data_IF_722431502076
#
_entry.id   IF_722431502076
#
_cell.length_a   1.000
_cell.length_b   1.000
_cell.length_c   1.000
_cell.angle_alpha   90.00
_cell.angle_beta   90.00
_cell.angle_gamma   90.00
#
_symmetry.space_group_name_H-M   'P 1'
#
loop_
_entity.id
_entity.type
_entity.pdbx_description
1 polymer ?
#
# COMPACT_ATOMS: atom_id res chain seq x y z
N UNK A 1 -28.92 -20.11 -47.67
CA UNK A 1 -27.58 -19.70 -48.19
C UNK A 1 -27.53 -18.63 -47.71
N UNK A 2 -28.46 -17.56 -48.31
CA UNK A 2 -28.67 -15.90 -47.79
C UNK A 2 -28.99 -15.48 -46.67
N UNK A 3 -30.10 -16.24 -46.16
CA UNK A 3 -30.47 -15.94 -44.84
C UNK A 3 -29.92 -16.21 -43.36
N UNK A 4 -28.91 -17.38 -43.41
CA UNK A 4 -27.98 -17.63 -42.56
C UNK A 4 -27.09 -16.93 -42.61
N UNK A 5 -26.64 -16.39 -44.18
CA UNK A 5 -25.59 -15.14 -44.08
C UNK A 5 -25.74 -14.08 -42.84
N UNK A 6 -26.89 -13.93 -43.55
CA UNK A 6 -27.59 -12.18 -42.53
C UNK A 6 -27.92 -12.74 -41.18
N UNK A 7 -28.60 -13.63 -40.73
CA UNK A 7 -28.16 -13.88 -39.41
C UNK A 7 -27.00 -14.30 -38.82
N UNK A 8 -25.89 -14.87 -39.09
CA UNK A 8 -24.59 -14.89 -38.76
C UNK A 8 -23.97 -13.44 -38.83
N UNK A 9 -24.43 -12.37 -38.99
CA UNK A 9 -24.01 -10.96 -39.86
C UNK A 9 -24.67 -10.23 -38.31
N UNK A 10 -25.71 -10.19 -38.31
CA UNK A 10 -26.25 -9.78 -37.25
C UNK A 10 -26.11 -10.22 -35.56
N UNK A 11 -25.80 -11.76 -35.83
CA UNK A 11 -25.32 -12.02 -34.54
C UNK A 11 -23.84 -11.78 -34.26
N UNK A 12 -22.86 -11.63 -34.82
CA UNK A 12 -21.69 -10.95 -35.01
C UNK A 12 -21.63 -9.53 -35.00
N UNK A 13 -22.39 -8.74 -35.47
CA UNK A 13 -22.94 -7.62 -35.04
C UNK A 13 -23.12 -7.26 -33.03
N UNK A 14 -24.10 -7.72 -32.87
CA UNK A 14 -24.65 -8.11 -31.71
C UNK A 14 -23.52 -8.37 -30.47
N UNK A 15 -22.72 -9.10 -30.95
CA UNK A 15 -21.64 -9.50 -30.00
C UNK A 15 -20.35 -8.52 -30.42
N UNK A 16 -20.23 -8.21 -31.10
CA UNK A 16 -19.15 -6.69 -30.81
C UNK A 16 -19.75 -5.51 -30.71
N UNK A 17 -20.70 -5.52 -30.78
CA UNK A 17 -21.37 -4.20 -29.51
C UNK A 17 -21.28 -4.52 -27.96
N UNK A 18 -21.56 -5.87 -27.23
CA UNK A 18 -21.99 -6.43 -26.40
C UNK A 18 -20.19 -6.20 -25.86
N UNK A 19 -19.22 -6.60 -26.75
CA UNK A 19 -17.90 -6.70 -26.22
C UNK A 19 -17.12 -4.67 -25.95
N UNK A 20 -17.83 -3.90 -27.08
CA UNK A 20 -17.66 -2.64 -27.35
C UNK A 20 -18.36 -2.15 -25.47
N UNK A 21 -19.43 -1.88 -25.33
CA UNK A 21 -20.17 -1.61 -23.98
C UNK A 21 -19.62 -2.26 -22.66
N UNK A 22 -18.95 -3.48 -22.55
CA UNK A 22 -18.27 -4.40 -21.53
C UNK A 22 -16.62 -3.71 -21.62
N UNK A 23 -16.33 -3.33 -22.34
CA UNK A 23 -14.79 -2.70 -22.27
C UNK A 23 -14.88 -1.10 -22.11
N UNK A 24 -16.13 -0.09 -22.41
CA UNK A 24 -15.90 0.94 -22.22
C UNK A 24 -16.48 1.43 -20.39
N UNK A 25 -17.37 0.01 -20.46
CA UNK A 25 -17.41 0.18 -18.65
C UNK A 25 -16.49 0.05 -18.27
N UNK A 26 -15.45 -0.94 -18.51
CA UNK A 26 -14.33 -1.41 -17.82
C UNK A 26 -13.28 -0.27 -17.71
N UNK A 27 -13.32 0.78 -18.73
CA UNK A 27 -12.32 1.70 -19.21
C UNK A 27 -12.92 2.81 -18.16
N UNK A 28 -14.00 3.38 -17.90
CA UNK A 28 -14.99 4.35 -16.69
C UNK A 28 -14.53 3.92 -15.78
N UNK A 29 -14.93 2.59 -15.11
CA UNK A 29 -13.97 1.94 -13.69
C UNK A 29 -12.94 2.16 -13.53
N UNK A 30 -11.85 1.61 -14.45
CA UNK A 30 -10.69 2.11 -14.31
C UNK A 30 -10.06 3.67 -14.54
N UNK A 31 -10.60 4.22 -15.05
CA UNK A 31 -10.57 5.89 -15.22
C UNK A 31 -11.26 6.61 -14.01
N UNK A 32 -11.79 5.87 -13.51
CA UNK A 32 -12.61 6.64 -12.25
C UNK A 32 -11.76 6.13 -10.87
N UNK A 33 -11.55 4.78 -11.00
CA UNK A 33 -11.19 4.41 -9.79
C UNK A 33 -9.36 4.42 -9.95
N UNK A 34 -8.51 4.57 -10.84
CA UNK A 34 -7.45 4.30 -10.67
C UNK A 34 -6.78 5.54 -9.87
N UNK A 35 -7.38 6.67 -9.93
CA UNK A 35 -5.97 7.66 -9.00
C UNK A 35 -6.13 7.25 -7.81
N UNK A 36 -7.16 6.80 -7.07
CA UNK A 36 -7.56 6.74 -6.00
C UNK A 36 -6.17 5.47 -5.30
N UNK A 37 -5.98 4.44 -6.17
CA UNK A 37 -5.15 3.36 -5.86
C UNK A 37 -3.84 4.04 -5.89
N UNK A 38 -3.65 4.88 -6.97
CA UNK A 38 -2.45 5.49 -7.13
C UNK A 38 -1.69 6.08 -5.81
N UNK A 39 -3.16 6.92 -5.43
CA UNK A 39 -2.31 7.58 -4.21
C UNK A 39 -1.86 6.90 -2.68
N UNK A 40 -3.02 6.21 -3.09
CA UNK A 40 -2.60 4.77 -1.75
C UNK A 40 -1.25 4.05 -1.66
N UNK A 41 -0.88 3.56 -3.27
CA UNK A 41 0.15 2.86 -3.51
C UNK A 41 1.65 4.16 -3.27
N UNK A 42 1.48 5.47 -3.57
CA UNK A 42 2.55 6.45 -3.46
C UNK A 42 3.08 6.53 -2.31
N UNK A 43 1.84 6.49 -0.86
CA UNK A 43 1.82 6.75 0.02
C UNK A 43 2.66 5.65 0.32
N UNK A 44 2.41 4.48 0.68
CA UNK A 44 3.08 3.36 1.19
C UNK A 44 4.37 3.03 0.26
N UNK A 45 4.48 3.49 -0.87
CA UNK A 45 5.69 3.14 -1.48
C UNK A 45 7.04 3.77 -0.60
N UNK A 46 6.47 4.95 -0.16
CA UNK A 46 7.54 6.17 0.75
C UNK A 46 7.61 5.58 2.54
N UNK A 47 6.74 4.86 2.49
CA UNK A 47 6.62 4.38 3.95
C UNK A 47 7.70 3.29 3.77
N UNK A 48 7.80 2.35 3.47
CA UNK A 48 8.44 0.89 3.32
C UNK A 48 9.81 1.03 3.09
N UNK A 49 10.31 1.81 2.44
CA UNK A 49 11.83 2.26 2.26
C UNK A 49 12.19 2.72 3.82
N UNK A 50 11.57 3.20 4.71
CA UNK A 50 11.91 3.83 5.76
C UNK A 50 11.58 3.21 7.13
N UNK A 51 10.57 2.08 6.86
CA UNK A 51 10.14 0.93 8.08
C UNK A 51 11.44 0.30 7.82
N UNK A 52 11.68 -0.38 5.91
CA UNK A 52 13.09 -1.15 5.88
C UNK A 52 14.25 -0.61 7.04
N UNK A 53 14.99 0.65 6.52
CA UNK A 53 15.57 1.04 7.77
C UNK A 53 15.25 0.78 9.13
N UNK A 54 14.79 1.20 9.73
CA UNK A 54 14.28 1.13 11.11
C UNK A 54 14.22 -0.39 11.49
N UNK A 55 13.75 -1.18 10.40
CA UNK A 55 14.02 -2.79 11.02
C UNK A 55 15.54 -3.33 11.09
N UNK A 56 16.53 -2.35 10.66
CA UNK A 56 17.79 -2.68 10.84
C UNK A 56 18.23 -2.29 12.45
N UNK A 57 17.67 -2.17 13.30
CA UNK A 57 17.96 -1.41 14.99
C UNK A 57 18.43 -2.28 14.85
N UNK A 58 19.47 -2.83 15.84
CA UNK A 58 19.63 -3.53 16.95
C UNK A 58 19.41 -3.26 18.71
N UNK A 59 18.42 -4.10 19.08
CA UNK A 59 18.22 -3.95 20.22
C UNK A 59 18.86 -5.16 21.21
N UNK A 60 19.50 -6.28 20.61
CA UNK A 60 20.46 -6.76 21.33
C UNK A 60 21.22 -7.67 21.22
N UNK A 61 22.22 -8.00 22.23
CA UNK A 61 23.86 -7.52 22.34
C UNK A 61 24.46 -9.06 23.41
N UNK A 62 25.60 -9.56 23.27
CA UNK A 62 26.02 -10.61 23.80
C UNK A 62 27.62 -10.15 23.93
N UNK A 63 27.86 -10.82 24.87
CA UNK A 63 29.27 -10.17 25.19
C UNK A 63 29.93 -11.18 26.22
N UNK A 64 31.02 -11.17 26.66
CA UNK A 64 31.73 -12.31 27.51
C UNK A 64 32.48 -11.30 28.51
N UNK A 65 33.04 -9.95 28.58
CA UNK A 65 33.41 -9.41 29.68
C UNK A 65 33.08 -7.88 29.40
N UNK A 66 33.31 -7.21 30.49
CA UNK A 66 32.82 -5.86 30.84
C UNK A 66 33.50 -4.74 29.93
N UNK A 67 34.60 -4.85 29.49
CA UNK A 67 35.26 -4.13 28.17
C UNK A 67 34.89 -4.44 26.93
N UNK A 68 34.37 -5.72 26.44
CA UNK A 68 33.49 -6.34 25.65
C UNK A 68 31.84 -5.55 25.71
N UNK A 69 31.61 -5.36 26.62
CA UNK A 69 29.98 -4.97 26.75
C UNK A 69 30.21 -3.77 26.40
N UNK A 70 30.57 -2.45 26.80
CA UNK A 70 31.19 -1.53 26.66
C UNK A 70 31.35 -0.91 25.16
N UNK A 71 32.61 -2.05 24.65
CA UNK A 71 32.42 -1.57 23.02
C UNK A 71 31.35 -2.05 22.22
N UNK A 72 30.19 -3.38 22.51
CA UNK A 72 29.40 -3.26 21.85
C UNK A 72 28.46 -2.13 21.73
N UNK A 73 27.90 -1.76 23.23
CA UNK A 73 27.15 -0.60 23.71
C UNK A 73 27.67 0.40 22.73
N UNK A 74 28.78 0.83 22.37
CA UNK A 74 29.10 2.44 21.64
C UNK A 74 29.24 1.65 20.00
N UNK A 75 28.85 0.39 19.49
CA UNK A 75 28.89 0.43 18.40
C UNK A 75 27.47 -0.40 18.12
N UNK A 76 26.43 -0.48 18.63
CA UNK A 76 25.26 -0.28 18.72
C UNK A 76 24.94 1.02 18.30
N UNK A 77 25.15 1.74 19.79
CA UNK A 77 24.67 3.11 19.45
C UNK A 77 24.78 3.89 18.20
N UNK A 78 26.10 4.28 17.78
CA UNK A 78 26.21 4.45 16.56
C UNK A 78 25.87 3.70 15.18
N UNK A 79 25.57 2.78 15.06
CA UNK A 79 24.61 1.61 14.37
C UNK A 79 23.45 2.47 14.34
N UNK A 80 22.66 2.12 15.15
CA UNK A 80 21.57 2.78 15.41
C UNK A 80 21.27 4.11 14.76
N UNK A 81 22.37 5.02 15.15
CA UNK A 81 22.40 6.51 15.47
C UNK A 81 22.22 6.61 13.87
N UNK A 82 23.19 5.80 12.69
CA UNK A 82 22.96 5.59 11.26
C UNK A 82 22.00 5.39 10.63
N UNK A 83 21.06 4.06 11.44
CA UNK A 83 20.26 3.72 10.78
C UNK A 83 18.79 4.67 10.71
N UNK A 84 18.14 5.55 12.31
CA UNK A 84 17.76 6.11 12.23
C UNK A 84 17.95 7.79 11.45
N UNK A 85 18.96 7.86 11.07
CA UNK A 85 19.02 9.26 10.01
C UNK A 85 19.10 9.24 9.12
N UNK A 86 19.39 7.55 8.31
CA UNK A 86 19.12 7.13 6.93
C UNK A 86 17.63 7.21 7.06
N UNK A 87 16.93 6.36 8.15
CA UNK A 87 15.17 6.33 8.02
C UNK A 87 14.40 7.78 8.03
N UNK A 88 15.23 9.26 9.29
CA UNK A 88 14.81 10.40 8.68
C UNK A 88 15.14 11.05 7.40
N UNK A 89 15.91 10.74 6.83
CA UNK A 89 16.52 11.29 5.33
C UNK A 89 14.95 10.59 4.69
N UNK A 90 14.88 9.38 4.17
CA UNK A 90 13.87 8.68 3.48
C UNK A 90 12.79 9.55 3.76
N UNK A 91 12.17 9.43 5.32
CA UNK A 91 11.42 9.93 5.64
C UNK A 91 10.56 11.30 5.21
N UNK A 92 11.34 11.88 4.46
CA UNK A 92 11.66 13.57 3.84
C UNK A 92 11.38 14.35 5.33
N UNK A 93 11.89 14.19 6.54
CA UNK A 93 11.75 14.95 7.95
C UNK A 93 10.10 14.31 8.16
N UNK A 94 9.55 13.50 8.11
CA UNK A 94 8.61 12.95 8.71
C UNK A 94 8.57 11.63 9.71
N UNK A 95 7.82 12.07 11.03
CA UNK A 95 8.24 11.16 11.97
C UNK A 95 6.78 10.34 11.59
N UNK A 96 7.11 8.85 12.33
CA UNK A 96 6.30 7.89 12.29
C UNK A 96 4.97 8.05 12.90
N UNK A 97 4.57 8.76 13.19
CA UNK A 97 3.25 9.60 13.46
C UNK A 97 2.75 10.36 12.84
N UNK A 98 3.65 11.12 11.91
CA UNK A 98 3.29 12.33 10.44
C UNK A 98 2.93 10.94 10.07
N UNK A 99 3.47 9.87 9.71
CA UNK A 99 2.85 8.61 8.63
C UNK A 99 1.73 8.17 8.88
N UNK A 100 1.50 7.73 10.17
CA UNK A 100 0.07 7.40 11.13
C UNK A 100 -1.33 8.33 10.39
N UNK A 101 -0.77 9.85 10.56
CA UNK A 101 -1.36 10.64 10.44
C UNK A 101 -1.97 10.65 8.46
N UNK A 102 -0.47 10.58 8.35
CA UNK A 102 -1.31 10.91 6.62
C UNK A 102 -2.21 9.34 5.83
N UNK A 103 -2.13 7.99 6.65
CA UNK A 103 -2.76 7.10 6.57
C UNK A 103 -4.18 7.00 6.98
N UNK A 104 -4.43 8.02 8.10
CA UNK A 104 -5.71 7.96 9.21
C UNK A 104 -6.63 8.82 8.04
N UNK A 105 -5.73 9.78 7.61
CA UNK A 105 -5.88 10.99 6.34
C UNK A 105 -6.85 10.28 5.36
N UNK A 106 -5.66 9.27 4.63
CA UNK A 106 -6.29 8.43 3.51
C UNK A 106 -7.70 7.99 3.82
N UNK A 107 -7.23 7.16 4.78
CA UNK A 107 -8.52 6.19 5.09
C UNK A 107 -9.92 7.42 5.21
N UNK A 108 -9.97 8.14 6.14
CA UNK A 108 -10.78 9.19 6.11
C UNK A 108 -11.33 9.59 4.35
N UNK A 109 -10.58 9.82 3.69
CA UNK A 109 -10.89 10.37 2.30
C UNK A 109 -11.25 9.90 1.20
N UNK A 110 -11.06 8.39 1.48
CA UNK A 110 -11.02 6.86 0.72
C UNK A 110 -12.48 5.84 0.73
N UNK A 111 -12.48 6.24 2.39
CA UNK A 111 -14.15 5.18 2.64
C UNK A 111 -14.80 5.42 2.13
N UNK A 112 -15.31 4.30 1.53
CA UNK A 112 -16.61 3.85 0.45
C UNK A 112 -16.23 4.55 -0.97
N UNK A 113 -14.78 4.67 -1.47
CA UNK A 113 -14.85 4.66 -2.55
C UNK A 113 -13.93 3.39 -2.84
N UNK A 114 -12.81 2.87 -2.36
CA UNK A 114 -12.10 1.99 -2.74
C UNK A 114 -12.37 0.85 -1.88
N UNK A 115 -11.97 -0.26 -2.41
CA UNK A 115 -12.26 -1.65 -1.39
C UNK A 115 -12.34 -1.40 -0.10
N UNK A 116 -13.17 -1.85 0.51
CA UNK A 116 -13.41 -2.42 2.08
C UNK A 116 -12.04 -2.71 2.83
N UNK A 117 -11.67 -4.01 2.11
CA UNK A 117 -10.26 -4.84 2.65
C UNK A 117 -9.41 -3.89 3.08
N UNK A 118 -8.91 -2.88 2.18
CA UNK A 118 -8.21 -2.19 1.54
C UNK A 118 -8.12 -0.93 2.33
N UNK A 119 -9.06 -0.43 2.86
CA UNK A 119 -9.87 0.58 3.60
C UNK A 119 -9.44 0.00 5.34
N UNK A 120 -9.65 -1.51 5.48
CA UNK A 120 -9.51 -2.20 6.82
C UNK A 120 -8.15 -2.10 7.39
N UNK A 121 -6.85 -3.00 6.00
CA UNK A 121 -5.99 -2.72 5.88
C UNK A 121 -5.13 -1.74 6.31
N UNK A 122 -5.82 -0.53 5.97
CA UNK A 122 -5.08 1.00 6.12
C UNK A 122 -5.03 1.12 7.47
N UNK A 123 -6.48 0.84 8.27
CA UNK A 123 -6.60 1.67 9.61
C UNK A 123 -6.13 0.49 10.38
N UNK A 124 -5.74 -0.94 10.28
CA UNK A 124 -4.64 -1.26 10.90
C UNK A 124 -3.60 -0.86 11.00
N UNK A 125 -2.52 -0.85 9.77
CA UNK A 125 -1.37 -0.47 9.44
C UNK A 125 -1.50 1.26 10.29
N UNK A 126 -2.34 2.03 9.88
CA UNK A 126 -2.22 3.52 10.86
C UNK A 126 -2.24 3.05 12.44
N UNK A 127 -3.04 2.52 12.90
CA UNK A 127 -2.96 1.72 14.52
C UNK A 127 -1.39 0.99 14.60
N UNK A 128 -0.88 0.23 13.91
CA UNK A 128 0.40 0.05 13.89
C UNK A 128 1.26 0.98 14.19
N UNK A 129 1.41 2.22 13.50
CA UNK A 129 2.47 3.23 13.01
C UNK A 129 2.01 4.03 14.63
N UNK A 130 0.79 3.69 15.15
CA UNK A 130 0.90 4.77 16.33
C UNK A 130 1.28 3.77 17.94
N UNK A 131 1.16 2.57 17.51
CA UNK A 131 1.91 1.77 18.78
C UNK A 131 2.89 1.70 18.82
N UNK A 132 3.82 1.88 17.58
CA UNK A 132 5.43 1.73 17.22
C UNK A 132 5.96 3.20 17.42
N UNK A 133 5.42 4.18 17.31
CA UNK A 133 5.49 5.42 18.20
C UNK A 133 5.59 5.54 19.75
N UNK A 134 4.28 4.78 20.29
CA UNK A 134 4.27 5.10 21.82
C UNK A 134 5.52 4.04 22.21
N UNK A 135 5.65 2.89 21.47
CA UNK A 135 6.32 1.50 22.41
C UNK A 135 7.63 2.20 21.95
N UNK A 136 8.23 2.81 20.82
CA UNK A 136 9.19 3.00 20.51
C UNK A 136 9.86 1.82 19.60
N UNK A 137 9.16 0.33 19.24
CA UNK A 137 9.60 -0.58 18.51
C UNK A 137 9.36 -0.75 17.29
N UNK A 138 10.05 -0.50 15.97
CA UNK A 138 9.64 -0.42 14.70
C UNK A 138 9.60 -1.72 13.94
N UNK A 139 10.29 -3.23 14.50
CA UNK A 139 10.19 -4.01 14.13
C UNK A 139 8.86 -5.08 12.90
N UNK A 140 7.79 -4.80 13.72
CA UNK A 140 6.76 -5.25 13.16
C UNK A 140 6.10 -4.54 12.13
N UNK A 141 6.46 -3.88 11.80
CA UNK A 141 5.75 -2.44 10.64
C UNK A 141 5.81 -2.51 9.01
N UNK A 142 6.69 -3.87 9.19
CA UNK A 142 7.32 -3.90 7.44
C UNK A 142 6.82 -4.63 6.71
N UNK A 143 5.83 -5.90 7.99
CA UNK A 143 4.61 -6.80 7.32
C UNK A 143 3.55 -6.01 6.84
N UNK A 144 2.94 -5.35 7.74
CA UNK A 144 1.43 -4.64 7.62
C UNK A 144 1.83 -3.57 6.15
N UNK A 145 2.54 -3.05 6.47
CA UNK A 145 3.20 -1.75 4.89
C UNK A 145 3.19 -2.42 4.00
N UNK A 146 3.82 -3.90 3.97
CA UNK A 146 4.32 -4.38 2.39
C UNK A 146 3.01 -5.02 2.12
N UNK A 147 2.35 -6.12 3.43
CA UNK A 147 0.46 -6.69 2.78
C UNK A 147 -0.16 -5.69 2.21
N UNK A 148 -0.05 -4.10 2.93
CA UNK A 148 -1.37 -3.29 2.36
C UNK A 148 -0.81 -2.70 0.94
N UNK A 149 0.31 -2.48 0.59
CA UNK A 149 1.25 -1.93 -0.49
C UNK A 149 1.08 -3.20 -2.02
N UNK A 150 0.42 -4.49 -1.26
CA UNK A 150 0.49 -5.50 -2.32
C UNK A 150 -0.94 -5.68 -2.53
N UNK A 151 -1.69 -5.03 -1.28
CA UNK A 151 -3.37 -5.71 -1.75
C UNK A 151 -3.59 -4.17 -2.21
N UNK A 152 -3.10 -3.20 -2.62
CA UNK A 152 -3.34 -2.25 -3.11
C UNK A 152 -2.75 -2.32 -4.96
N UNK A 153 -1.69 -2.83 -4.82
CA UNK A 153 -1.58 -2.94 -6.57
C UNK A 153 -2.28 -4.44 -7.10
N UNK A 154 -2.86 -5.05 -6.56
CA UNK A 154 -3.56 -6.53 -6.69
C UNK A 154 -4.62 -6.05 -7.18
N UNK A 155 -5.73 -5.09 -6.30
CA UNK A 155 -6.72 -4.38 -6.39
C UNK A 155 -6.56 -2.98 -7.51
N UNK A 156 -5.80 -2.60 -7.87
CA UNK A 156 -5.42 -1.87 -8.41
C UNK A 156 -5.32 -2.57 -10.20
N UNK A 157 -4.86 -3.32 -10.16
CA UNK A 157 -4.43 -4.51 -11.25
C UNK A 157 -6.40 -5.25 -12.10
N UNK A 158 -6.77 -4.95 -11.10
CA UNK A 158 -8.29 -6.01 -11.35
C UNK A 158 -9.92 -4.52 -10.62
N UNK A 159 -9.11 -3.52 -11.08
CA UNK A 159 -10.45 -2.41 -10.78
C UNK A 159 -11.81 -2.66 -11.33
N UNK A 160 -11.26 -3.14 -12.42
CA UNK A 160 -13.19 -3.53 -13.53
C UNK A 160 -13.84 -4.87 -12.81
N UNK A 161 -13.02 -5.93 -12.12
CA UNK A 161 -13.66 -6.87 -11.42
C UNK A 161 -14.29 -6.70 -10.01
N UNK A 162 -13.01 -5.67 -9.53
CA UNK A 162 -13.29 -5.38 -7.92
C UNK A 162 -14.54 -4.07 -7.59
N UNK A 163 -14.87 -3.21 -8.76
CA UNK A 163 -16.08 -2.38 -8.62
C UNK A 163 -16.97 -2.55 -9.86
N UNK A 164 -17.07 -3.68 -10.08
CA UNK A 164 -17.75 -4.16 -11.38
C UNK A 164 -19.91 -4.06 -10.94
N UNK A 165 -19.97 -3.86 -9.98
CA UNK A 165 -21.53 -3.44 -9.41
C UNK A 165 -21.56 -2.28 -9.64
N UNK A 166 -20.80 -1.64 -9.27
CA UNK A 166 -20.75 0.06 -9.51
C UNK A 166 -20.93 0.89 -10.65
N UNK A 167 -21.86 1.85 -10.83
CA UNK A 167 -22.38 2.59 -11.94
C UNK A 167 -22.19 4.05 -11.76
N UNK A 168 -20.67 3.64 -12.44
CA UNK A 168 -19.69 4.85 -12.91
C UNK A 168 -19.89 5.05 -14.50
N UNK A 169 -20.14 6.28 -14.39
CA UNK A 169 -21.36 7.08 -15.96
C UNK A 169 -19.85 7.63 -16.72
#
# INVERSE_FOLDING_TARGET
MASEKALFSIGKSLVERFKRVVRDKERNLKDYYLPYYIEVESILSIHLPVITLLNQEVTSYSYTTEEDMMQQLEDIEAHNEEVFDAAARAAQGKSIKDMAREVDSLVIKLKGTISTSLIVSLEQYARNLYEANEIGEYHFLQSPCQNALNLTRDLKANIPSVHSSTHVQ
#
